data_IF_141685975000
#
_entry.id   IF_141685975000
#
_cell.length_a   1.000
_cell.length_b   1.000
_cell.length_c   1.000
_cell.angle_alpha   90.00
_cell.angle_beta   90.00
_cell.angle_gamma   90.00
#
_symmetry.space_group_name_H-M   'P 1'
#
loop_
_entity.id
_entity.type
_entity.pdbx_description
1 polymer ?
#
# COMPACT_ATOMS: atom_id res chain seq x y z
N UNK A 1 -2.27 5.77 2.01
CA UNK A 1 -3.14 6.56 2.69
C UNK A 1 -2.27 7.07 3.81
N UNK A 2 -3.23 7.94 4.37
CA UNK A 2 -2.70 8.53 5.91
C UNK A 2 -2.85 8.26 6.61
N UNK A 3 -4.01 7.62 6.84
CA UNK A 3 -4.26 7.75 8.53
C UNK A 3 -3.80 6.64 9.02
N UNK A 4 -3.46 6.14 10.02
CA UNK A 4 -3.23 4.86 10.31
C UNK A 4 -4.74 3.92 10.57
N UNK A 5 -4.60 2.38 10.48
CA UNK A 5 -5.80 1.56 9.26
C UNK A 5 -5.83 0.36 10.33
N UNK A 6 -6.80 -0.33 10.82
CA UNK A 6 -6.94 -1.86 11.26
C UNK A 6 -7.86 -2.06 10.85
N UNK A 7 -7.96 -3.23 9.91
CA UNK A 7 -8.61 -4.11 9.27
C UNK A 7 -8.61 -5.44 9.69
N UNK A 8 -10.26 -5.81 9.65
CA UNK A 8 -10.38 -6.90 10.40
C UNK A 8 -11.31 -7.39 9.13
N UNK A 9 -11.06 -8.91 8.83
CA UNK A 9 -11.76 -9.39 8.11
C UNK A 9 -12.71 -10.46 8.75
N UNK A 10 -13.95 -10.09 8.21
CA UNK A 10 -14.90 -10.43 8.57
C UNK A 10 -15.79 -12.42 8.12
N UNK A 11 -15.50 -12.11 6.43
CA UNK A 11 -15.64 -13.13 5.80
C UNK A 11 -14.42 -13.47 4.74
N UNK A 12 -14.79 -14.43 3.86
CA UNK A 12 -13.71 -14.60 2.95
C UNK A 12 -12.37 -14.29 3.00
N UNK A 13 -11.24 -14.58 2.01
CA UNK A 13 -9.95 -13.99 1.93
C UNK A 13 -9.60 -12.95 1.05
N UNK A 14 -8.84 -12.24 1.46
CA UNK A 14 -7.93 -11.22 0.48
C UNK A 14 -6.97 -11.44 1.22
N UNK A 15 -5.88 -11.15 -0.09
CA UNK A 15 -4.50 -10.80 -0.32
C UNK A 15 -4.03 -9.60 -0.55
N UNK A 16 -2.85 -9.48 0.34
CA UNK A 16 -2.68 -8.01 0.31
C UNK A 16 -1.44 -8.00 0.36
N UNK A 17 -0.30 -7.15 -0.34
CA UNK A 17 0.89 -7.23 -0.55
C UNK A 17 0.99 -5.48 -0.07
N UNK A 18 2.01 -5.99 0.74
CA UNK A 18 2.35 -4.40 1.69
C UNK A 18 3.81 -4.01 1.57
N UNK A 19 3.95 -2.81 1.31
CA UNK A 19 5.54 -2.20 1.02
C UNK A 19 5.88 -1.13 2.05
N UNK A 20 6.89 -1.28 2.71
CA UNK A 20 7.34 -0.13 3.74
C UNK A 20 7.25 1.23 3.00
N UNK A 21 6.67 2.17 3.32
CA UNK A 21 7.00 4.09 2.86
C UNK A 21 8.59 3.72 2.64
N UNK A 22 9.73 3.59 2.98
CA UNK A 22 11.00 3.64 2.34
C UNK A 22 11.13 3.01 1.32
N UNK A 23 10.26 2.17 0.34
CA UNK A 23 10.05 1.58 -0.69
C UNK A 23 9.86 3.10 -1.83
N UNK A 24 8.78 4.11 -1.35
CA UNK A 24 8.35 4.92 -2.15
C UNK A 24 9.26 5.71 -3.16
N UNK A 25 11.10 5.55 -3.78
CA UNK A 25 11.19 5.80 -4.56
C UNK A 25 10.85 4.69 -5.73
N UNK A 26 10.68 3.28 -5.52
CA UNK A 26 10.65 2.38 -6.18
C UNK A 26 9.25 2.10 -6.65
N UNK A 27 8.67 3.06 -6.28
CA UNK A 27 7.12 2.32 -6.18
C UNK A 27 6.23 3.62 -7.54
N UNK A 28 7.16 3.62 -8.11
CA UNK A 28 6.73 5.41 -9.60
C UNK A 28 5.35 6.01 -9.24
N UNK A 29 5.44 6.57 -7.91
CA UNK A 29 4.10 6.91 -7.94
C UNK A 29 4.05 8.21 -8.80
N UNK A 30 2.85 8.46 -9.01
CA UNK A 30 2.02 9.90 -10.02
C UNK A 30 2.77 11.76 -8.88
N UNK A 31 2.89 11.99 -9.59
CA UNK A 31 3.29 13.50 -9.70
C UNK A 31 2.34 13.78 -8.18
N UNK A 32 3.32 15.06 -7.81
CA UNK A 32 2.39 15.13 -6.17
C UNK A 32 0.80 16.07 -6.43
N UNK A 33 0.96 16.55 -7.61
CA UNK A 33 -0.62 17.82 -8.15
C UNK A 33 -1.27 16.77 -8.96
N UNK A 34 -0.96 15.55 -9.45
CA UNK A 34 -1.52 14.58 -10.10
C UNK A 34 -2.97 14.39 -9.27
N UNK A 35 -4.16 14.25 -10.12
CA UNK A 35 -5.39 13.19 -9.56
C UNK A 35 -4.92 12.02 -9.21
N UNK A 36 -4.30 11.37 -9.18
CA UNK A 36 -3.73 10.08 -8.70
C UNK A 36 -2.29 10.19 -7.14
N UNK A 37 -2.08 11.07 -7.11
CA UNK A 37 -1.10 11.54 -6.61
C UNK A 37 -1.26 10.38 -5.24
N UNK A 38 -0.05 9.93 -4.79
CA UNK A 38 0.03 8.88 -3.81
C UNK A 38 -0.09 7.44 -4.68
N UNK A 39 -0.37 7.63 -5.53
CA UNK A 39 -0.56 5.88 -6.15
C UNK A 39 0.73 5.72 -6.85
N UNK A 40 0.89 4.66 -7.43
CA UNK A 40 1.73 4.09 -7.82
C UNK A 40 1.28 3.84 -9.35
N UNK A 41 2.05 4.46 -10.50
CA UNK A 41 1.95 4.20 -11.39
C UNK A 41 1.93 2.81 -12.26
N UNK A 42 2.26 2.16 -11.32
CA UNK A 42 2.88 0.52 -11.86
C UNK A 42 1.48 -0.57 -11.49
N UNK A 43 1.09 -1.53 -12.26
CA UNK A 43 0.45 -2.49 -11.81
C UNK A 43 1.32 -3.49 -11.56
N UNK A 44 0.90 -3.86 -10.30
CA UNK A 44 1.37 -4.39 -9.44
C UNK A 44 1.34 -6.15 -9.87
N UNK A 45 0.33 -6.66 -10.46
CA UNK A 45 -0.39 -7.78 -10.98
C UNK A 45 0.90 -7.71 -12.03
N UNK A 46 1.72 -7.05 -12.84
CA UNK A 46 1.90 -7.32 -14.02
C UNK A 46 2.91 -6.19 -14.43
N UNK A 47 3.87 -5.82 -13.78
CA UNK A 47 4.73 -5.00 -13.33
C UNK A 47 5.30 -4.50 -15.27
N UNK A 48 5.19 -3.38 -16.04
CA UNK A 48 5.85 -2.68 -17.02
C UNK A 48 7.45 -2.27 -16.28
N UNK A 49 8.61 -3.37 -16.57
CA UNK A 49 9.72 -2.85 -15.68
C UNK A 49 10.61 -2.19 -16.85
N UNK A 50 9.85 -1.79 -18.16
CA UNK A 50 10.46 -1.38 -18.93
C UNK A 50 10.59 0.48 -19.30
N UNK A 51 9.18 0.56 -18.63
CA UNK A 51 8.79 2.15 -18.57
C UNK A 51 8.92 2.35 -17.08
N UNK A 52 8.82 1.37 -16.03
CA UNK A 52 9.36 1.46 -14.92
C UNK A 52 10.27 0.61 -13.66
N UNK A 53 11.62 1.02 -14.38
CA UNK A 53 12.92 -0.42 -14.11
C UNK A 53 12.84 0.06 -12.62
N UNK A 54 12.52 1.54 -11.57
CA UNK A 54 12.42 1.40 -10.36
C UNK A 54 11.77 0.30 -9.80
N UNK A 55 10.96 0.15 -10.12
CA UNK A 55 9.78 -0.96 -9.50
C UNK A 55 11.09 -2.69 -9.12
N UNK A 56 11.80 -2.86 -9.94
CA UNK A 56 11.79 -4.15 -9.89
C UNK A 56 13.20 -4.08 -8.49
N UNK A 57 13.51 -3.08 -7.85
CA UNK A 57 14.13 -2.78 -6.22
C UNK A 57 13.32 -2.52 -5.68
N UNK A 58 11.53 -2.69 -5.99
CA UNK A 58 10.89 -2.57 -4.82
C UNK A 58 11.07 -4.09 -4.14
N UNK A 59 10.19 -3.67 -2.65
CA UNK A 59 10.78 -4.98 -1.60
C UNK A 59 9.51 -4.57 -1.05
N UNK A 60 8.63 -6.05 -1.00
CA UNK A 60 6.91 -5.81 -0.49
C UNK A 60 6.69 -7.13 0.25
N UNK A 61 5.95 -7.42 1.44
CA UNK A 61 5.43 -8.69 2.04
C UNK A 61 3.87 -8.94 1.60
N UNK A 62 3.77 -10.30 1.48
CA UNK A 62 2.78 -10.77 1.22
C UNK A 62 1.94 -11.28 2.41
N UNK A 63 0.63 -10.86 2.44
CA UNK A 63 -0.02 -11.71 3.23
C UNK A 63 -1.56 -11.93 3.02
N UNK A 64 -2.13 -13.18 2.77
CA UNK A 64 -3.73 -13.75 2.79
C UNK A 64 -4.32 -13.76 4.18
N UNK A 65 -5.64 -12.58 4.26
CA UNK A 65 -6.14 -12.54 5.35
C UNK A 65 -7.58 -13.21 5.00
N UNK A 66 -7.74 -13.77 6.12
CA UNK A 66 -8.80 -14.98 6.40
C UNK A 66 -9.58 -14.53 7.42
N UNK A 67 -10.99 -14.69 7.57
CA UNK A 67 -11.92 -14.30 8.68
C UNK A 67 -11.13 -14.34 10.19
N UNK A 68 -11.76 -13.84 10.90
CA UNK A 68 -11.56 -13.38 11.85
C UNK A 68 -9.31 -12.89 12.04
N UNK A 69 -9.18 -12.67 11.20
CA UNK A 69 -7.43 -12.13 10.96
C UNK A 69 -7.74 -10.63 11.13
N UNK A 70 -7.33 -9.65 12.02
CA UNK A 70 -6.92 -8.21 11.81
C UNK A 70 -5.50 -7.94 11.08
N UNK A 71 -5.31 -6.85 10.46
CA UNK A 71 -4.10 -6.19 9.94
C UNK A 71 -4.14 -4.85 10.24
N UNK A 72 -3.05 -4.79 11.26
CA UNK A 72 -2.71 -3.42 11.51
C UNK A 72 -1.85 -2.51 10.22
N UNK A 73 -2.32 -1.27 9.27
CA UNK A 73 -1.47 -1.38 8.33
C UNK A 73 -1.31 0.32 9.17
N UNK A 74 0.08 0.53 9.08
CA UNK A 74 0.60 2.07 9.27
C UNK A 74 0.05 3.26 8.45
N UNK A 75 0.61 4.20 8.80
CA UNK A 75 0.09 5.74 7.79
C UNK A 75 1.76 5.25 7.13
N UNK A 76 1.26 5.63 5.51
CA UNK A 76 1.88 5.82 4.17
C UNK A 76 2.77 4.48 3.97
N UNK A 77 1.96 3.41 4.40
CA UNK A 77 2.61 2.05 3.83
C UNK A 77 1.87 1.87 2.32
N UNK A 78 2.51 1.56 1.77
CA UNK A 78 2.03 0.99 0.57
C UNK A 78 1.09 -0.17 0.53
N UNK A 79 0.27 -0.24 -0.29
CA UNK A 79 -0.42 -2.20 -0.63
C UNK A 79 -1.44 -1.96 -1.69
N UNK A 80 -1.55 -3.13 -1.71
CA UNK A 80 -2.22 -4.13 -3.09
C UNK A 80 -3.11 -4.43 -2.84
N UNK A 81 -4.08 -4.83 -3.47
CA UNK A 81 -5.13 -5.87 -2.19
C UNK A 81 -5.65 -6.61 -3.80
N UNK A 82 -6.21 -7.81 -3.72
CA UNK A 82 -6.52 -9.02 -4.38
C UNK A 82 -7.50 -9.76 -3.73
N UNK A 83 -8.95 -9.52 -4.02
CA UNK A 83 -9.82 -10.35 -3.48
C UNK A 83 -9.55 -11.44 -4.14
N UNK A 84 -9.50 -12.58 -3.10
CA UNK A 84 -9.80 -14.05 -3.75
C UNK A 84 -10.86 -14.81 -3.71
N UNK A 85 -11.96 -14.25 -2.70
CA UNK A 85 -12.73 -14.64 -2.35
C UNK A 85 -13.83 -14.14 -2.49
N UNK A 86 -15.66 -14.10 -2.48
CA UNK A 86 -16.70 -13.45 -1.64
C UNK A 86 -15.91 -12.84 -0.47
N UNK A 87 -15.85 -11.67 -0.19
CA UNK A 87 -15.30 -11.16 1.37
C UNK A 87 -15.77 -9.99 2.00
N UNK A 88 -15.83 -9.76 3.38
CA UNK A 88 -16.40 -8.22 3.58
C UNK A 88 -15.14 -7.99 5.09
N UNK A 89 -15.17 -6.67 5.26
CA UNK A 89 -14.19 -6.40 6.32
C UNK A 89 -14.70 -5.05 6.75
N UNK A 90 -14.49 -5.10 8.55
CA UNK A 90 -14.65 -4.01 8.95
C UNK A 90 -12.90 -2.95 9.30
N UNK A 91 -13.63 -1.27 8.64
CA UNK A 91 -11.85 -0.94 8.61
C UNK A 91 -12.30 0.51 10.04
N UNK A 92 -11.12 0.77 10.88
CA UNK A 92 -10.62 1.42 11.62
C UNK A 92 -9.46 2.39 11.23
N UNK A 93 -10.17 3.54 11.15
CA UNK A 93 -9.48 4.36 10.80
C UNK A 93 -8.99 5.42 12.46
N UNK A 94 -7.38 5.72 12.53
CA UNK A 94 -7.42 6.42 13.67
C UNK A 94 -6.25 7.74 13.16
N UNK A 95 -6.42 8.80 13.52
CA UNK A 95 -5.39 9.60 13.44
C UNK A 95 -4.17 9.42 12.05
N UNK A 96 -3.00 10.51 11.85
CA UNK A 96 -2.03 10.50 11.53
C UNK A 96 -0.74 10.28 12.05
N UNK A 97 0.38 9.40 11.73
CA UNK A 97 1.42 8.63 12.46
C UNK A 97 2.37 9.70 11.56
N UNK A 98 3.72 10.63 12.48
CA UNK A 98 4.80 11.62 11.92
C UNK A 98 6.08 10.52 11.06
N UNK A 99 5.22 8.90 11.94
CA UNK A 99 6.57 8.07 11.43
C UNK A 99 6.86 8.42 9.82
N UNK A 100 7.73 7.55 9.09
CA UNK A 100 8.19 7.37 7.96
C UNK A 100 7.88 8.90 7.01
N UNK A 101 7.48 9.31 7.55
CA UNK A 101 7.61 11.27 6.89
C UNK A 101 8.76 11.97 6.37
N UNK A 102 10.16 11.15 6.38
CA UNK A 102 10.88 11.72 5.67
C UNK A 102 11.48 11.09 4.85
N UNK A 103 11.02 9.85 4.50
CA UNK A 103 11.31 8.86 3.29
C UNK A 103 9.92 9.54 2.72
N UNK A 104 8.63 9.77 2.90
CA UNK A 104 8.19 9.93 1.97
C UNK A 104 8.48 11.90 1.28
N UNK A 105 9.13 12.24 2.19
CA UNK A 105 9.31 13.76 1.36
C UNK A 105 10.30 13.66 0.58
N UNK A 106 11.61 12.93 0.76
CA UNK A 106 12.39 12.56 0.16
C UNK A 106 12.43 11.92 -1.20
N UNK A 107 11.19 11.73 -1.80
CA UNK A 107 10.38 11.03 -2.54
C UNK A 107 9.59 12.09 -3.79
N UNK A 108 9.23 13.01 -3.00
CA UNK A 108 8.73 14.04 -3.44
C UNK A 108 7.14 14.01 -3.17
N UNK A 109 6.92 12.65 -2.57
CA UNK A 109 5.14 12.84 -2.27
C UNK A 109 4.42 13.91 -1.22
N UNK A 110 5.52 14.91 -0.62
CA UNK A 110 4.89 15.95 -0.06
C UNK A 110 5.44 17.18 -0.29
#
# INVERSE_FOLDING_TARGET
>A
MFSRNAIAVMGGERRYILAHPEQCPNMALYPKDHPSARHSAVDWSQPDLDIYPEFAEARANEIILQAGDVLYLPTNWFHFIVSLTLNFQCNTRSGISSHYMPPMKECGFF
#
